data_IF_240872917562
#
_entry.id   IF_240872917562
#
_cell.length_a   1.000
_cell.length_b   1.000
_cell.length_c   1.000
_cell.angle_alpha   90.00
_cell.angle_beta   90.00
_cell.angle_gamma   90.00
#
_symmetry.space_group_name_H-M   'P 1'
#
loop_
_entity.id
_entity.type
_entity.pdbx_description
1 polymer ?
#
# COMPACT_ATOMS: atom_id res chain seq x y z
N UNK A 1 6.60 23.30 32.18
CA UNK A 1 6.49 21.93 31.98
C UNK A 1 5.20 21.82 31.34
N UNK A 2 5.10 20.95 30.54
CA UNK A 2 3.40 20.42 29.59
C UNK A 2 2.71 20.16 30.84
N UNK A 3 1.01 20.44 30.69
CA UNK A 3 0.54 20.06 31.41
C UNK A 3 -0.10 18.73 30.68
N UNK A 4 -0.95 17.61 31.51
CA UNK A 4 -1.36 16.27 31.07
C UNK A 4 -2.09 16.32 29.84
N UNK A 5 -2.95 17.48 29.31
CA UNK A 5 -4.13 17.16 28.20
C UNK A 5 -2.84 17.78 26.91
N UNK A 6 -1.95 18.99 27.33
CA UNK A 6 -1.01 18.93 26.12
C UNK A 6 -0.60 17.81 25.71
N UNK A 7 -0.21 17.12 26.58
CA UNK A 7 0.50 15.81 26.23
C UNK A 7 -0.56 14.74 25.45
N UNK A 8 -1.38 14.46 25.96
CA UNK A 8 -2.47 13.26 25.29
C UNK A 8 -2.78 14.26 23.61
N UNK A 9 -3.44 15.59 23.66
CA UNK A 9 -3.47 16.13 22.29
C UNK A 9 -2.31 16.22 21.21
N UNK A 10 -1.12 16.04 21.91
CA UNK A 10 -0.11 15.88 20.68
C UNK A 10 0.00 14.01 20.59
N UNK A 11 -0.21 13.27 21.19
CA UNK A 11 -0.43 11.99 21.01
C UNK A 11 -1.74 11.22 20.06
N UNK A 12 -2.71 12.11 19.87
CA UNK A 12 -3.58 12.03 19.10
C UNK A 12 -3.76 12.43 17.92
N UNK A 13 -2.84 13.86 17.60
CA UNK A 13 -2.49 13.91 16.32
C UNK A 13 -1.59 13.44 15.66
N UNK A 14 -0.10 12.65 16.36
CA UNK A 14 0.44 11.63 16.11
C UNK A 14 -0.08 10.35 15.66
N UNK A 15 -1.15 9.92 16.04
CA UNK A 15 -1.59 8.71 15.63
C UNK A 15 -2.69 9.04 14.27
N UNK A 16 -3.13 9.91 14.48
CA UNK A 16 -4.06 10.77 13.40
C UNK A 16 -3.00 10.58 12.34
N UNK A 17 -2.13 11.14 12.35
CA UNK A 17 -1.08 11.37 10.70
C UNK A 17 -0.28 10.21 10.71
N UNK A 18 -0.30 9.30 11.40
CA UNK A 18 -0.18 7.79 11.26
C UNK A 18 -1.16 7.36 10.12
N UNK A 19 -2.30 7.02 10.97
CA UNK A 19 -3.34 6.79 10.16
C UNK A 19 -3.19 7.06 8.89
N UNK A 20 -3.61 8.59 8.79
CA UNK A 20 -3.81 9.17 7.27
C UNK A 20 -2.53 8.79 6.15
N UNK A 21 -1.12 8.50 6.62
CA UNK A 21 -0.40 8.80 5.93
C UNK A 21 -0.46 7.12 5.38
N UNK A 22 -0.62 6.23 6.11
CA UNK A 22 -0.84 4.72 5.34
C UNK A 22 -2.34 4.22 4.48
N UNK A 23 -3.02 5.12 5.23
CA UNK A 23 -4.50 5.10 4.63
C UNK A 23 -4.70 5.33 3.34
N UNK A 24 -3.57 6.89 3.38
CA UNK A 24 -4.31 7.72 1.89
C UNK A 24 -2.90 6.72 1.12
N UNK A 25 -1.61 6.51 1.54
CA UNK A 25 -0.61 6.46 0.92
C UNK A 25 -0.60 4.53 0.03
N UNK A 26 -2.26 4.09 0.38
CA UNK A 26 -1.86 2.81 0.34
C UNK A 26 -2.91 2.56 -0.97
N UNK A 27 -3.95 3.68 -1.43
CA UNK A 27 -5.03 3.39 -2.57
C UNK A 27 -4.33 3.20 -3.74
N UNK A 28 -3.70 3.74 -3.64
CA UNK A 28 -2.63 3.86 -5.17
C UNK A 28 -1.96 2.20 -5.65
N UNK A 29 -1.30 1.69 -4.52
CA UNK A 29 -0.81 0.62 -4.64
C UNK A 29 -1.95 -0.88 -4.55
N UNK A 30 -3.01 -0.18 -3.83
CA UNK A 30 -4.28 -1.28 -3.87
C UNK A 30 -5.11 -1.11 -5.23
N UNK A 31 -4.89 0.30 -5.49
CA UNK A 31 -5.57 0.12 -7.26
C UNK A 31 -5.19 -0.52 -8.19
N UNK A 32 -3.24 -0.43 -8.49
CA UNK A 32 -2.34 -1.06 -8.95
C UNK A 32 -2.38 -2.48 -9.24
N UNK A 33 -2.35 -3.14 -8.15
CA UNK A 33 -2.59 -4.58 -7.38
C UNK A 33 -3.90 -5.09 -8.23
N UNK A 34 -4.85 -4.53 -8.02
CA UNK A 34 -6.31 -5.00 -8.06
C UNK A 34 -6.37 -5.01 -9.68
N UNK A 35 -5.73 -3.99 -10.34
CA UNK A 35 -5.35 -3.58 -12.00
C UNK A 35 -4.89 -4.84 -12.56
N UNK A 36 -3.79 -5.14 -11.78
CA UNK A 36 -2.70 -6.33 -12.24
C UNK A 36 -3.24 -7.80 -12.07
N UNK A 37 -4.23 -7.83 -11.21
CA UNK A 37 -4.73 -9.35 -10.74
C UNK A 37 -5.51 -9.01 -12.02
N UNK A 38 -6.54 -8.62 -11.96
CA UNK A 38 -7.52 -8.82 -12.65
C UNK A 38 -7.71 -8.73 -14.56
N UNK A 39 -6.40 -7.73 -14.82
CA UNK A 39 -5.80 -8.21 -16.13
C UNK A 39 -5.33 -9.62 -16.51
N UNK A 40 -4.37 -9.91 -15.42
CA UNK A 40 -4.09 -11.05 -15.29
C UNK A 40 -4.64 -12.14 -15.65
N UNK A 41 -5.63 -12.40 -14.66
CA UNK A 41 -6.74 -13.32 -14.58
C UNK A 41 -7.70 -13.13 -16.15
N UNK A 42 -8.14 -11.87 -16.77
CA UNK A 42 -8.73 -11.87 -18.27
C UNK A 42 -7.65 -12.49 -18.91
N UNK A 43 -6.81 -12.18 -19.51
CA UNK A 43 -5.68 -12.84 -20.17
C UNK A 43 -5.56 -14.57 -19.87
N UNK A 44 -5.65 -14.64 -18.77
CA UNK A 44 -5.21 -16.47 -18.51
C UNK A 44 -6.90 -17.03 -18.93
N UNK A 45 -7.75 -16.46 -18.24
CA UNK A 45 -9.27 -17.11 -18.90
C UNK A 45 -9.55 -17.10 -20.56
N UNK A 46 -8.93 -16.08 -21.56
CA UNK A 46 -8.29 -15.94 -22.82
C UNK A 46 -7.72 -17.16 -23.21
N UNK A 47 -6.74 -17.24 -22.66
CA UNK A 47 -5.43 -18.46 -22.69
C UNK A 47 -4.91 -18.91 -21.75
N UNK A 48 -5.52 -20.17 -21.64
CA UNK A 48 -5.18 -21.03 -20.39
C UNK A 48 -3.38 -21.37 -20.34
N UNK A 49 -2.95 -21.41 -21.23
CA UNK A 49 -1.52 -21.53 -21.59
C UNK A 49 -0.68 -20.19 -21.11
N UNK A 50 -0.87 -19.89 -21.19
CA UNK A 50 -0.32 -18.08 -21.24
C UNK A 50 -0.28 -17.91 -19.49
N UNK A 51 -0.58 -18.94 -18.47
CA UNK A 51 -0.40 -18.85 -17.19
C UNK A 51 1.24 -18.50 -16.48
N UNK A 52 1.96 -19.32 -17.20
CA UNK A 52 3.38 -19.68 -17.14
C UNK A 52 4.33 -18.60 -17.81
N UNK A 53 3.57 -17.69 -18.75
CA UNK A 53 4.24 -16.72 -19.11
C UNK A 53 4.01 -15.38 -18.43
N UNK A 54 2.60 -15.23 -17.75
CA UNK A 54 2.08 -14.03 -17.33
C UNK A 54 2.61 -14.22 -15.56
N UNK A 55 3.16 -15.17 -15.11
CA UNK A 55 3.27 -15.25 -13.29
C UNK A 55 4.13 -14.27 -12.83
N UNK A 56 5.35 -14.19 -13.32
CA UNK A 56 6.24 -13.83 -13.21
C UNK A 56 6.35 -11.79 -13.56
N UNK A 57 5.84 -11.63 -15.06
CA UNK A 57 5.87 -9.84 -14.84
C UNK A 57 4.52 -9.70 -14.06
N UNK A 58 3.99 -10.71 -13.84
CA UNK A 58 2.43 -10.28 -13.01
C UNK A 58 3.25 -9.76 -11.23
N UNK A 59 3.82 -10.73 -10.80
CA UNK A 59 4.36 -10.57 -9.21
C UNK A 59 5.29 -9.62 -9.57
N UNK A 60 6.52 -9.39 -10.49
CA UNK A 60 7.34 -8.69 -10.90
C UNK A 60 6.28 -7.26 -10.71
N UNK A 61 5.47 -6.27 -11.14
CA UNK A 61 4.52 -5.25 -11.29
C UNK A 61 3.82 -5.63 -10.12
N UNK A 62 3.30 -6.32 -9.43
CA UNK A 62 2.55 -6.00 -7.90
C UNK A 62 4.00 -5.77 -7.14
N UNK A 63 4.65 -6.57 -7.12
CA UNK A 63 6.22 -6.01 -5.90
C UNK A 63 6.24 -4.95 -5.95
N UNK A 64 6.67 -4.16 -7.50
CA UNK A 64 6.96 -2.40 -7.78
C UNK A 64 5.54 -1.54 -6.94
N UNK A 65 4.56 -2.11 -7.19
CA UNK A 65 3.21 -1.38 -6.46
C UNK A 65 3.03 -1.49 -5.16
N UNK A 66 3.55 -2.69 -4.45
CA UNK A 66 3.71 -2.73 -3.14
C UNK A 66 4.89 -2.08 -2.38
N UNK A 67 5.82 -2.02 -3.21
CA UNK A 67 6.99 -0.86 -2.84
C UNK A 67 6.76 0.58 -2.40
N UNK A 68 5.65 0.96 -2.67
CA UNK A 68 4.97 2.32 -2.66
C UNK A 68 4.15 2.53 -1.49
N UNK A 69 2.89 1.20 -1.02
CA UNK A 69 2.62 1.07 0.17
C UNK A 69 3.67 0.66 1.22
N UNK A 70 4.91 0.24 1.28
CA UNK A 70 5.92 0.30 1.91
C UNK A 70 6.78 1.71 2.15
N UNK A 71 6.53 2.29 1.18
CA UNK A 71 7.26 3.85 1.64
C UNK A 71 6.01 4.30 2.80
N UNK A 72 4.85 4.27 2.23
CA UNK A 72 3.88 4.97 3.43
C UNK A 72 4.40 4.29 4.37
N UNK A 73 4.13 3.40 4.71
CA UNK A 73 4.21 2.41 6.07
C UNK A 73 5.78 2.46 6.52
N UNK A 74 6.98 2.96 6.01
CA UNK A 74 8.08 3.32 6.21
C UNK A 74 7.68 5.07 7.30
N UNK A 75 7.21 5.73 6.55
CA UNK A 75 6.94 7.15 6.88
C UNK A 75 5.83 7.24 8.12
N UNK A 76 4.67 6.42 8.26
CA UNK A 76 3.78 6.15 9.29
C UNK A 76 4.78 6.35 10.49
N UNK A 77 5.48 4.95 10.28
CA UNK A 77 6.49 4.32 11.53
C UNK A 77 7.43 5.58 11.71
N UNK A 78 7.75 6.29 10.83
CA UNK A 78 8.90 8.00 11.06
C UNK A 78 8.13 8.71 11.93
N UNK A 79 6.99 9.13 12.11
CA UNK A 79 6.35 10.17 12.59
C UNK A 79 6.56 10.20 14.16
N UNK A 80 6.85 11.16 15.17
CA UNK A 80 7.40 10.92 16.53
C UNK A 80 6.47 11.32 17.06
#
# INVERSE_FOLDING_TARGET
MATPETVQAAVDLTMLAKALAIGIGSIGPALAIGKIGAKAMESIGRNPESVGKILTPMLLSAAFAEAIAIYALVIAFSIK
#
